data_IF_930291706391
#
_entry.id   IF_930291706391
#
_cell.length_a   1.000
_cell.length_b   1.000
_cell.length_c   1.000
_cell.angle_alpha   90.00
_cell.angle_beta   90.00
_cell.angle_gamma   90.00
#
_symmetry.space_group_name_H-M   'P 1'
#
loop_
_entity.id
_entity.type
_entity.pdbx_description
1 polymer ?
#
# COMPACT_ATOMS: atom_id res chain seq x y z
N UNK A 1 8.52 14.55 -11.25
CA UNK A 1 7.10 13.91 -10.42
C UNK A 1 8.27 13.42 -9.06
N UNK A 2 8.03 13.89 -8.15
CA UNK A 2 9.09 12.98 -6.89
C UNK A 2 8.73 14.18 -5.54
N UNK A 3 9.18 13.38 -4.38
CA UNK A 3 9.11 13.93 -3.16
C UNK A 3 9.40 15.80 -2.86
N UNK A 4 8.42 15.98 -2.23
CA UNK A 4 8.58 18.08 -2.20
C UNK A 4 9.27 18.27 -0.95
N UNK A 5 9.88 19.23 -0.65
CA UNK A 5 9.38 19.72 0.85
C UNK A 5 8.23 20.06 1.54
N UNK A 6 8.36 19.54 2.60
CA UNK A 6 6.81 19.56 3.70
C UNK A 6 6.31 18.09 3.40
N UNK A 7 6.67 17.30 3.02
CA UNK A 7 6.36 15.45 2.96
C UNK A 7 6.92 15.06 4.76
N UNK A 8 5.97 14.46 4.67
CA UNK A 8 6.42 13.41 5.77
C UNK A 8 7.07 12.13 5.54
N UNK A 9 8.56 11.63 5.26
CA UNK A 9 8.83 10.88 5.86
C UNK A 9 8.93 9.81 6.56
N UNK A 10 8.11 8.68 6.95
CA UNK A 10 7.80 7.70 7.71
C UNK A 10 8.55 6.68 7.33
N UNK A 11 9.74 6.09 8.35
CA UNK A 11 10.13 4.89 8.19
C UNK A 11 9.65 3.46 8.68
N UNK A 12 9.75 2.64 8.12
CA UNK A 12 9.69 1.16 8.64
C UNK A 12 11.19 0.68 8.44
N UNK A 13 10.91 -0.59 9.62
CA UNK A 13 12.50 -1.50 9.75
C UNK A 13 11.17 -3.08 9.47
N UNK A 14 11.61 -3.29 7.92
CA UNK A 14 10.74 -4.76 7.67
C UNK A 14 12.15 -5.51 7.49
N UNK A 15 11.80 -7.00 8.48
CA UNK A 15 13.02 -8.16 8.62
C UNK A 15 14.38 -7.35 8.48
N UNK A 16 14.97 -7.34 7.49
CA UNK A 16 16.43 -7.12 7.77
C UNK A 16 16.48 -5.60 6.12
N UNK A 17 15.45 -5.12 5.88
CA UNK A 17 15.42 -3.70 5.49
C UNK A 17 14.70 -2.82 5.66
N UNK A 18 14.70 -1.37 5.34
CA UNK A 18 14.09 -0.20 6.05
C UNK A 18 13.05 0.22 4.41
N UNK A 19 11.91 0.33 4.64
CA UNK A 19 10.96 0.94 3.87
C UNK A 19 10.53 2.23 4.28
N UNK A 20 11.02 3.10 3.31
CA UNK A 20 10.36 4.43 3.60
C UNK A 20 9.03 5.01 2.43
N UNK A 21 8.08 5.25 3.08
CA UNK A 21 7.39 5.58 2.72
C UNK A 21 7.54 7.88 3.20
N UNK A 22 6.84 7.79 1.44
CA UNK A 22 6.46 9.49 1.74
C UNK A 22 4.78 9.88 1.58
N UNK A 23 4.27 10.84 2.79
CA UNK A 23 2.94 11.16 2.69
C UNK A 23 3.29 12.49 2.38
N UNK A 24 2.32 13.19 1.58
CA UNK A 24 2.08 14.70 1.22
C UNK A 24 1.54 15.10 2.15
N UNK A 25 1.57 16.19 2.49
CA UNK A 25 1.19 17.09 3.29
C UNK A 25 -0.60 17.35 3.17
N UNK A 26 -1.41 17.74 3.68
CA UNK A 26 -2.74 17.92 3.16
C UNK A 26 -2.60 18.92 2.06
N UNK A 27 -3.66 18.53 1.10
CA UNK A 27 -3.13 19.31 0.09
C UNK A 27 -4.80 18.89 -1.31
N UNK A 28 -5.19 19.76 -1.99
CA UNK A 28 -6.26 19.63 -2.99
C UNK A 28 -5.90 19.35 -4.36
N UNK A 29 -4.46 18.93 -4.41
CA UNK A 29 -3.66 18.74 -5.76
C UNK A 29 -3.86 16.86 -6.39
N UNK A 30 -4.18 16.25 -5.80
CA UNK A 30 -4.22 14.85 -5.87
C UNK A 30 -5.95 14.83 -5.35
N UNK A 31 -6.44 13.94 -5.96
CA UNK A 31 -7.82 13.31 -5.88
C UNK A 31 -8.28 12.75 -4.82
N UNK A 32 -6.93 11.92 -3.99
CA UNK A 32 -7.28 11.71 -3.02
C UNK A 32 -7.58 12.84 -1.49
N UNK A 33 -6.83 13.62 -1.86
CA UNK A 33 -6.50 15.15 -0.90
C UNK A 33 -7.92 15.99 -1.53
N UNK A 34 -8.33 16.24 -2.34
CA UNK A 34 -9.48 17.00 -2.66
C UNK A 34 -10.75 16.27 -2.54
N UNK A 35 -10.76 15.15 -2.13
CA UNK A 35 -11.84 14.44 -1.72
C UNK A 35 -11.99 13.84 -0.27
N UNK A 36 -10.66 14.42 0.48
CA UNK A 36 -10.68 13.93 1.63
C UNK A 36 -11.84 15.24 2.53
N UNK A 37 -12.38 15.56 2.29
CA UNK A 37 -13.58 16.44 3.02
C UNK A 37 -14.53 15.51 2.99
N UNK A 38 -15.04 14.99 1.60
CA UNK A 38 -16.14 14.04 1.36
C UNK A 38 -15.96 12.85 1.42
N UNK A 39 -14.85 12.13 2.01
CA UNK A 39 -14.08 10.71 2.17
C UNK A 39 -14.46 10.72 3.98
N UNK A 40 -15.49 9.82 4.64
CA UNK A 40 -15.24 9.36 5.75
C UNK A 40 -14.93 8.40 5.97
N UNK A 41 -14.32 7.67 4.82
CA UNK A 41 -13.26 6.47 5.09
C UNK A 41 -12.02 6.59 5.88
N UNK A 42 -12.19 6.14 6.93
CA UNK A 42 -11.15 6.09 7.68
C UNK A 42 -10.28 4.71 7.45
N UNK A 43 -9.11 5.16 6.85
CA UNK A 43 -8.20 4.10 6.83
C UNK A 43 -8.26 3.56 8.28
N UNK A 44 -8.39 2.39 7.80
CA UNK A 44 -7.60 0.62 9.64
C UNK A 44 -6.54 1.61 9.44
N UNK A 45 -5.80 1.41 10.88
CA UNK A 45 -4.77 1.38 11.87
C UNK A 45 -3.60 0.39 10.84
N UNK A 46 -2.37 1.40 11.16
CA UNK A 46 -1.39 0.74 10.16
C UNK A 46 -1.02 -0.65 9.85
N UNK A 47 -1.33 -1.62 10.74
CA UNK A 47 -1.06 -2.63 11.02
C UNK A 47 -2.08 -3.63 10.13
N UNK A 48 -3.63 -3.24 10.38
CA UNK A 48 -4.69 -3.61 10.21
C UNK A 48 -4.58 -3.32 8.64
N UNK A 49 -4.04 -2.55 7.77
CA UNK A 49 -3.89 -2.15 6.92
C UNK A 49 -2.94 -2.86 6.21
N UNK A 50 -2.23 -3.10 6.23
CA UNK A 50 -1.08 -4.05 6.10
C UNK A 50 -1.34 -5.36 6.03
N UNK A 51 -1.84 -5.66 6.64
CA UNK A 51 -2.40 -7.15 6.92
C UNK A 51 -4.08 -7.36 5.79
N UNK A 52 -4.93 -6.55 5.34
CA UNK A 52 -5.54 -6.59 5.00
C UNK A 52 -4.89 -6.55 2.99
N UNK A 53 -3.98 -5.72 2.66
CA UNK A 53 -2.98 -6.01 1.82
C UNK A 53 -2.20 -7.38 1.28
N UNK A 54 -1.69 -8.32 2.61
CA UNK A 54 -0.95 -9.55 2.63
C UNK A 54 -2.03 -10.04 2.13
N UNK A 55 -3.28 -9.74 2.93
CA UNK A 55 -4.34 -11.10 2.75
C UNK A 55 -4.72 -10.91 1.09
N UNK A 56 -5.18 -9.81 0.75
CA UNK A 56 -6.03 -9.87 -1.08
C UNK A 56 -4.35 -10.01 -1.67
N UNK A 57 -3.15 -10.19 -1.09
CA UNK A 57 -2.65 -10.92 -2.43
C UNK A 57 -2.31 -12.14 -2.01
N UNK A 58 -2.48 -12.94 -1.22
CA UNK A 58 -2.27 -14.68 -0.83
C UNK A 58 -3.73 -14.99 -1.94
N UNK A 59 -4.98 -14.14 -1.68
CA UNK A 59 -5.95 -14.75 -2.37
C UNK A 59 -6.02 -14.52 -3.89
N UNK A 60 -5.33 -13.20 -4.12
CA UNK A 60 -4.99 -13.47 -5.67
C UNK A 60 -3.89 -14.32 -6.13
N UNK A 61 -3.22 -14.30 -5.65
CA UNK A 61 -2.09 -15.57 -5.83
C UNK A 61 -2.71 -16.89 -5.71
N UNK A 62 -3.08 -17.24 -4.68
CA UNK A 62 -4.07 -18.84 -4.94
C UNK A 62 -5.30 -18.81 -5.78
N UNK A 63 -5.53 -17.50 -5.94
CA UNK A 63 -6.43 -17.28 -7.63
C UNK A 63 -6.25 -17.96 -8.58
N UNK A 64 -4.88 -16.67 -9.00
CA UNK A 64 -4.11 -17.22 -10.42
C UNK A 64 -2.93 -18.43 -10.18
N UNK A 65 -2.33 -18.63 -9.28
CA UNK A 65 -1.17 -19.49 -9.37
C UNK A 65 -0.92 -20.99 -8.58
N UNK A 66 -2.26 -21.60 -8.22
CA UNK A 66 -2.39 -22.16 -7.57
C UNK A 66 -3.55 -23.25 -8.05
N UNK A 67 -4.04 -22.22 -9.27
CA UNK A 67 -5.44 -23.16 -9.90
C UNK A 67 -4.83 -23.72 -11.48
N UNK A 68 -3.10 -22.99 -11.51
CA UNK A 68 -2.37 -24.01 -12.86
C UNK A 68 -1.34 -24.74 -12.26
N UNK A 69 -1.43 -26.11 -12.43
CA UNK A 69 -0.29 -26.75 -11.90
C UNK A 69 0.82 -26.52 -13.04
N UNK A 70 2.20 -26.37 -12.11
CA UNK A 70 2.85 -25.68 -12.67
C UNK A 70 3.88 -27.06 -12.98
N UNK A 71 3.30 -27.84 -14.20
CA UNK A 71 3.89 -28.56 -14.42
C UNK A 71 5.28 -28.19 -15.44
N UNK A 72 6.62 -28.33 -15.08
CA UNK A 72 8.00 -27.10 -15.66
C UNK A 72 7.76 -27.50 -17.30
N UNK A 73 7.51 -26.78 -17.84
CA UNK A 73 7.90 -27.26 -19.69
C UNK A 73 9.49 -27.50 -19.91
N UNK A 74 9.28 -28.76 -20.15
CA UNK A 74 10.61 -28.95 -20.24
C UNK A 74 10.86 -29.06 -21.96
#
# INVERSE_FOLDING_TARGET
MGVRPGWLAVQFLVGDHVEIYFVPPEHDRSLAGALRAYSSVALPDQQSFREAIERAWHEHVQEHFLGESLEPRS
#
